data_IF_915065352254
#
_entry.id   IF_915065352254
#
_cell.length_a   1.000
_cell.length_b   1.000
_cell.length_c   1.000
_cell.angle_alpha   90.00
_cell.angle_beta   90.00
_cell.angle_gamma   90.00
#
_symmetry.space_group_name_H-M   'P 1'
#
loop_
_entity.id
_entity.type
_entity.pdbx_description
1 polymer ?
#
# COMPACT_ATOMS: atom_id res chain seq x y z
N UNK A 1 14.61 9.04 -4.82
CA UNK A 1 14.55 9.20 -6.35
C UNK A 1 13.26 10.01 -6.90
N UNK A 2 14.23 10.64 -7.31
CA UNK A 2 12.66 11.60 -8.39
C UNK A 2 12.23 10.91 -9.23
N UNK A 3 11.23 11.07 -9.75
CA UNK A 3 10.57 10.92 -11.03
C UNK A 3 10.95 11.96 -12.31
N UNK A 4 11.53 11.03 -13.30
CA UNK A 4 11.69 12.06 -14.17
C UNK A 4 10.88 11.28 -15.39
N UNK A 5 11.05 11.99 -16.72
CA UNK A 5 9.62 12.09 -17.65
C UNK A 5 10.49 11.08 -18.77
N UNK A 6 11.60 10.24 -18.36
CA UNK A 6 12.27 9.22 -19.27
C UNK A 6 11.49 7.85 -18.55
N UNK A 7 10.90 8.05 -17.62
CA UNK A 7 10.50 6.79 -16.32
C UNK A 7 8.78 6.79 -16.88
N UNK A 8 7.81 7.59 -17.87
CA UNK A 8 6.71 7.73 -18.21
C UNK A 8 6.46 6.53 -18.69
N UNK A 9 5.46 5.81 -18.58
CA UNK A 9 4.94 4.13 -18.85
C UNK A 9 5.57 2.52 -18.64
N UNK A 10 6.70 3.30 -17.62
CA UNK A 10 7.62 1.99 -17.35
C UNK A 10 6.72 1.80 -15.79
N UNK A 11 7.20 0.52 -15.30
CA UNK A 11 6.16 -0.09 -14.39
C UNK A 11 7.69 -0.42 -12.76
N UNK A 12 7.80 0.32 -12.23
CA UNK A 12 8.54 0.06 -11.44
C UNK A 12 7.96 -0.48 -10.01
N UNK A 13 9.04 -1.65 -9.40
CA UNK A 13 8.48 -1.94 -7.98
C UNK A 13 9.43 -1.07 -6.55
N UNK A 14 8.81 -0.73 -6.31
CA UNK A 14 8.93 0.25 -4.94
C UNK A 14 9.46 -0.66 -3.88
N UNK A 15 9.94 -1.24 -3.04
CA UNK A 15 10.04 -1.75 -1.35
C UNK A 15 9.62 -1.51 -0.38
N UNK A 16 8.27 -1.32 -0.25
CA UNK A 16 8.17 -1.30 1.27
C UNK A 16 8.68 -1.83 2.40
N UNK A 17 9.72 -2.33 2.54
CA UNK A 17 9.65 -2.93 3.69
C UNK A 17 9.21 -3.84 3.92
N UNK A 18 8.13 -5.20 3.22
CA UNK A 18 7.40 -6.20 2.95
C UNK A 18 7.72 -6.93 1.79
N UNK A 19 7.20 -6.02 0.66
CA UNK A 19 7.22 -6.61 -0.53
C UNK A 19 7.55 -5.17 -1.72
N UNK A 20 7.83 -5.52 -3.04
CA UNK A 20 7.89 -4.78 -3.85
C UNK A 20 6.26 -4.21 -4.25
N UNK A 21 6.35 -3.02 -4.42
CA UNK A 21 4.88 -2.53 -4.87
C UNK A 21 5.20 -2.24 -6.24
N UNK A 22 4.33 -2.65 -7.09
CA UNK A 22 4.70 -2.17 -8.65
C UNK A 22 3.73 -1.24 -9.25
N UNK A 23 4.21 0.31 -8.94
CA UNK A 23 3.96 1.02 -9.77
C UNK A 23 4.03 1.56 -11.17
N UNK A 24 2.62 1.67 -11.76
CA UNK A 24 3.26 2.53 -12.98
C UNK A 24 3.22 3.97 -12.91
N UNK A 25 3.83 4.61 -13.91
CA UNK A 25 4.53 6.10 -13.63
C UNK A 25 3.19 6.65 -14.43
N UNK A 26 2.67 7.64 -14.02
CA UNK A 26 1.67 8.42 -15.19
C UNK A 26 2.63 9.75 -15.18
N UNK A 27 2.51 10.49 -16.41
CA UNK A 27 3.24 11.46 -16.46
C UNK A 27 2.09 12.75 -15.09
N UNK A 28 1.29 13.01 -14.60
CA UNK A 28 0.90 13.84 -13.54
C UNK A 28 2.15 13.33 -12.37
N UNK A 29 2.68 12.37 -12.10
CA UNK A 29 3.50 11.99 -11.20
C UNK A 29 4.94 12.42 -11.27
N UNK A 30 5.39 13.11 -12.18
CA UNK A 30 6.82 13.96 -13.04
C UNK A 30 7.04 14.78 -11.21
N UNK A 31 7.89 14.62 -11.14
CA UNK A 31 8.73 15.60 -9.45
C UNK A 31 8.24 15.40 -8.76
N UNK A 32 7.63 14.31 -8.65
CA UNK A 32 7.36 13.71 -7.35
C UNK A 32 8.67 12.18 -7.22
N UNK A 33 8.42 12.15 -5.82
CA UNK A 33 9.34 10.94 -5.24
C UNK A 33 8.88 9.67 -5.22
N UNK A 34 9.78 8.72 -5.99
CA UNK A 34 8.97 7.51 -5.78
C UNK A 34 8.49 6.46 -4.57
N UNK A 35 9.03 6.97 -3.47
CA UNK A 35 8.54 6.60 -2.21
C UNK A 35 7.21 7.39 -1.89
N UNK A 36 6.77 8.36 -2.61
CA UNK A 36 5.42 8.68 -2.06
C UNK A 36 4.54 7.94 -2.61
N UNK A 37 4.92 6.99 -3.77
CA UNK A 37 3.54 6.22 -4.85
C UNK A 37 3.88 4.86 -3.79
N UNK A 38 4.35 4.62 -3.00
CA UNK A 38 4.63 3.22 -1.96
C UNK A 38 4.28 3.20 -0.03
N UNK A 39 3.07 2.54 -0.19
CA UNK A 39 2.79 2.75 1.42
C UNK A 39 3.88 1.70 2.01
N UNK A 40 4.19 2.34 3.11
CA UNK A 40 5.29 1.54 3.98
C UNK A 40 4.48 0.36 5.55
N UNK A 41 3.35 1.03 5.32
CA UNK A 41 2.43 0.41 6.36
C UNK A 41 1.33 -0.06 6.15
N UNK A 42 0.73 -0.39 6.60
CA UNK A 42 -1.21 -1.20 6.34
C UNK A 42 -1.54 0.22 6.82
N UNK A 43 -2.56 0.47 6.60
CA UNK A 43 -3.69 1.68 7.01
C UNK A 43 -4.58 0.88 7.97
N UNK A 44 -4.77 1.19 9.02
CA UNK A 44 -5.98 0.92 10.17
C UNK A 44 -6.94 1.52 10.36
N UNK A 45 -8.03 1.13 9.59
CA UNK A 45 -9.17 1.29 10.01
C UNK A 45 -10.12 0.86 10.93
N UNK A 46 -10.46 2.07 12.32
CA UNK A 46 -11.24 1.59 13.16
C UNK A 46 -12.86 0.86 12.61
N UNK A 47 -12.48 -0.61 12.80
CA UNK A 47 -14.59 -0.82 12.09
C UNK A 47 -14.26 -1.67 13.30
N UNK A 48 -15.45 -2.38 13.35
CA UNK A 48 -15.79 -3.81 14.14
C UNK A 48 -14.69 -4.61 14.33
N UNK A 49 -14.52 -5.77 15.72
CA UNK A 49 -13.17 -5.92 15.54
C UNK A 49 -13.06 -7.41 14.64
N UNK A 50 -11.84 -7.49 14.01
CA UNK A 50 -12.01 -8.60 13.10
C UNK A 50 -12.28 -9.87 14.11
N UNK A 51 -12.95 -10.87 12.83
CA UNK A 51 -12.85 -12.62 13.85
C UNK A 51 -11.64 -12.34 14.38
N UNK A 52 -11.80 -12.84 16.19
CA UNK A 52 -10.57 -13.34 16.67
C UNK A 52 -9.29 -12.27 17.14
N UNK A 53 -9.44 -10.84 16.80
CA UNK A 53 -9.30 -9.41 17.27
C UNK A 53 -9.03 -8.83 18.22
N UNK A 54 -10.21 -9.26 19.23
CA UNK A 54 -10.36 -9.63 20.57
C UNK A 54 -10.96 -10.75 21.09
N UNK A 55 -10.46 -10.44 22.39
CA UNK A 55 -10.86 -11.56 23.55
C UNK A 55 -12.59 -12.00 23.42
N UNK A 56 -13.36 -11.19 23.14
CA UNK A 56 -14.79 -11.74 22.80
C UNK A 56 -15.31 -11.77 21.39
N UNK A 57 -14.54 -11.53 20.51
CA UNK A 57 -14.72 -11.78 19.24
C UNK A 57 -14.43 -13.26 18.90
N UNK A 58 -14.36 -14.14 19.37
CA UNK A 58 -13.75 -15.57 19.04
C UNK A 58 -14.77 -16.16 18.79
N UNK A 59 -15.71 -16.00 19.46
CA UNK A 59 -17.11 -16.22 19.14
C UNK A 59 -18.56 -16.05 18.67
N UNK A 60 -18.14 -16.63 17.38
CA UNK A 60 -19.19 -16.29 16.57
C UNK A 60 -20.13 -17.28 16.13
N UNK A 61 -21.04 -17.12 16.70
CA UNK A 61 -22.21 -18.09 16.11
C UNK A 61 -22.37 -18.16 14.52
N UNK A 62 -21.83 -19.12 14.04
CA UNK A 62 -22.34 -19.72 12.39
C UNK A 62 -23.54 -19.82 12.58
N UNK A 63 -24.68 -19.72 11.23
CA UNK A 63 -26.06 -19.97 11.43
C UNK A 63 -25.83 -20.93 10.15
#
# INVERSE_FOLDING_TARGET
MIIVPEMIGSVIGVYNGKTFNQVEIKPEMISHYLAEFSISYKPVKHGRPGIGATHSSRFIPLK
#
